data_IF_956724129753
#
_entry.id   IF_956724129753
#
_cell.length_a   1.000
_cell.length_b   1.000
_cell.length_c   1.000
_cell.angle_alpha   90.00
_cell.angle_beta   90.00
_cell.angle_gamma   90.00
#
_symmetry.space_group_name_H-M   'P 1'
#
loop_
_entity.id
_entity.type
_entity.pdbx_description
1 polymer ?
#
# COMPACT_ATOMS: atom_id res chain seq x y z
N UNK A 1 -65.05 23.82 -5.70
CA UNK A 1 -65.08 24.00 -5.16
C UNK A 1 -63.59 24.14 -4.97
N UNK A 2 -62.46 25.41 -5.20
CA UNK A 2 -61.98 25.97 -4.27
C UNK A 2 -60.39 25.74 -3.95
N UNK A 3 -59.25 26.55 -4.62
CA UNK A 3 -58.55 27.29 -3.62
C UNK A 3 -57.36 26.50 -3.25
N UNK A 4 -55.87 26.85 -3.54
CA UNK A 4 -55.36 28.69 -3.68
C UNK A 4 -54.40 27.76 -3.23
N UNK A 5 -52.76 28.57 -3.58
CA UNK A 5 -51.69 28.96 -2.87
C UNK A 5 -50.66 28.16 -2.00
N UNK A 6 -49.44 28.54 -1.83
CA UNK A 6 -48.26 29.17 -2.27
C UNK A 6 -47.11 28.71 -1.06
N UNK A 7 -46.03 29.61 -1.48
CA UNK A 7 -44.99 29.99 -0.45
C UNK A 7 -43.97 29.09 -0.15
N UNK A 8 -43.01 29.08 -0.61
CA UNK A 8 -41.52 29.33 -0.58
C UNK A 8 -40.86 29.37 1.25
N UNK A 9 -40.15 28.73 1.40
CA UNK A 9 -39.09 29.23 2.51
C UNK A 9 -37.65 28.59 2.70
N UNK A 10 -36.72 28.25 2.76
CA UNK A 10 -35.21 28.66 2.64
C UNK A 10 -34.51 27.82 3.84
N UNK A 11 -33.40 27.72 3.59
CA UNK A 11 -32.11 27.40 4.24
C UNK A 11 -32.22 25.53 4.55
N UNK A 12 -30.94 25.15 4.76
CA UNK A 12 -29.76 25.40 5.28
C UNK A 12 -28.55 24.66 4.18
N UNK A 13 -27.06 24.68 4.39
CA UNK A 13 -26.30 24.37 3.70
C UNK A 13 -26.08 23.00 4.27
N UNK A 14 -25.83 22.29 3.67
CA UNK A 14 -24.47 20.87 3.48
C UNK A 14 -23.48 21.05 2.92
N UNK A 15 -22.27 21.39 3.76
CA UNK A 15 -20.99 21.67 3.02
C UNK A 15 -20.68 20.34 2.40
N UNK A 16 -20.14 20.40 0.84
CA UNK A 16 -19.83 19.44 0.43
C UNK A 16 -18.12 19.79 0.67
N UNK A 17 -17.89 18.77 1.69
CA UNK A 17 -16.74 18.64 2.13
C UNK A 17 -16.20 17.86 1.28
N UNK A 18 -15.01 17.95 0.45
CA UNK A 18 -14.53 17.34 -1.21
C UNK A 18 -14.28 15.84 -0.40
N UNK A 19 -15.06 14.88 -0.47
CA UNK A 19 -14.33 13.65 -1.38
C UNK A 19 -13.21 13.52 -2.12
N UNK A 20 -11.83 14.20 -2.26
CA UNK A 20 -11.00 14.14 -3.55
C UNK A 20 -10.95 13.10 -3.86
N UNK A 21 -11.53 12.33 -4.27
CA UNK A 21 -11.48 10.85 -5.28
C UNK A 21 -9.70 10.90 -5.73
N UNK A 22 -8.68 10.63 -4.75
CA UNK A 22 -7.67 10.53 -5.19
C UNK A 22 -7.32 9.61 -6.41
N UNK A 23 -7.70 9.96 -7.38
CA UNK A 23 -7.33 9.79 -9.14
C UNK A 23 -5.66 8.70 -8.75
N UNK A 24 -6.30 7.11 -9.11
CA UNK A 24 -4.68 6.26 -8.64
C UNK A 24 -5.10 6.03 -10.30
N UNK A 25 -3.92 6.74 -11.03
CA UNK A 25 -4.15 6.71 -12.30
C UNK A 25 -3.29 5.19 -12.77
N UNK A 26 -3.81 4.16 -13.45
CA UNK A 26 -2.97 2.95 -13.95
C UNK A 26 -2.45 3.33 -15.15
N UNK A 27 -1.48 3.44 -14.60
CA UNK A 27 -0.37 4.33 -15.66
C UNK A 27 -0.18 3.37 -16.62
N UNK A 28 -0.53 3.41 -17.87
CA UNK A 28 -0.04 2.10 -18.99
C UNK A 28 1.70 2.89 -19.01
N UNK A 29 2.34 2.14 -17.95
CA UNK A 29 4.09 2.07 -18.06
C UNK A 29 3.71 1.19 -19.93
N UNK A 30 4.43 2.51 -20.88
CA UNK A 30 4.35 2.22 -21.92
C UNK A 30 5.22 0.56 -22.76
N UNK A 31 4.67 -0.56 -21.92
CA UNK A 31 4.97 -1.48 -22.65
C UNK A 31 6.22 -2.18 -21.69
N UNK A 32 6.88 -1.78 -20.84
CA UNK A 32 7.85 -2.06 -19.97
C UNK A 32 7.17 -3.22 -19.05
N UNK A 33 7.25 -4.53 -19.26
CA UNK A 33 7.40 -4.95 -18.30
C UNK A 33 7.91 -4.84 -17.00
N UNK A 34 7.14 -4.83 -15.96
CA UNK A 34 7.68 -4.95 -14.85
C UNK A 34 9.00 -5.36 -14.52
N UNK A 35 9.31 -6.99 -14.69
CA UNK A 35 10.22 -7.43 -15.12
C UNK A 35 11.64 -6.79 -15.32
N UNK A 36 11.41 -6.22 -16.58
CA UNK A 36 12.36 -5.37 -17.33
C UNK A 36 13.04 -3.88 -16.70
N UNK A 37 11.81 -3.41 -15.79
CA UNK A 37 12.75 -2.22 -14.79
C UNK A 37 12.96 -2.46 -14.02
N UNK A 38 12.76 -3.89 -13.19
CA UNK A 38 13.08 -4.69 -12.10
C UNK A 38 14.72 -4.85 -12.25
N UNK A 39 14.87 -5.90 -13.51
CA UNK A 39 16.41 -6.10 -14.18
C UNK A 39 17.34 -4.88 -14.37
N UNK A 40 16.56 -3.79 -14.64
CA UNK A 40 17.96 -2.69 -14.91
C UNK A 40 17.84 -2.07 -14.07
N UNK A 41 16.84 -2.31 -13.04
CA UNK A 41 17.69 -1.83 -11.72
C UNK A 41 18.55 -2.27 -10.47
N UNK A 42 19.42 -1.73 -10.20
CA UNK A 42 20.59 -2.35 -9.57
C UNK A 42 19.75 -3.03 -8.09
N UNK A 43 19.27 -1.73 -7.56
CA UNK A 43 18.48 -1.82 -5.81
C UNK A 43 17.03 -2.52 -6.02
N UNK A 44 16.47 -2.45 -7.27
CA UNK A 44 15.32 -3.43 -7.38
C UNK A 44 16.17 -5.29 -7.33
N UNK A 45 16.67 -5.41 -8.70
CA UNK A 45 17.34 -6.49 -8.56
C UNK A 45 17.77 -7.49 -6.99
N UNK A 46 18.66 -6.27 -5.92
CA UNK A 46 18.80 -6.81 -4.99
C UNK A 46 18.12 -6.49 -3.62
N UNK A 47 16.87 -6.31 -3.96
CA UNK A 47 15.82 -6.15 -2.72
C UNK A 47 15.47 -7.76 -2.39
N UNK A 48 15.28 -7.20 -1.01
CA UNK A 48 14.91 -8.37 0.27
C UNK A 48 13.87 -9.36 -0.43
N UNK A 49 12.92 -8.94 -1.26
CA UNK A 49 11.99 -9.61 -1.87
C UNK A 49 12.52 -10.51 -2.82
N UNK A 50 13.45 -10.04 -3.70
CA UNK A 50 13.88 -11.12 -4.94
C UNK A 50 15.32 -11.83 -4.67
N UNK A 51 15.31 -11.43 -3.65
CA UNK A 51 17.11 -12.24 -3.27
C UNK A 51 16.50 -13.42 -2.04
N UNK A 52 15.34 -13.30 -1.75
CA UNK A 52 14.33 -14.72 -1.30
C UNK A 52 13.73 -15.26 -1.89
N UNK A 53 13.87 -15.23 -2.96
CA UNK A 53 13.71 -16.16 -4.38
C UNK A 53 14.81 -16.53 -5.54
N UNK A 54 14.68 -17.76 -6.16
CA UNK A 54 15.57 -18.38 -7.22
C UNK A 54 14.57 -17.68 -9.14
N UNK A 55 15.36 -17.12 -9.77
CA UNK A 55 14.95 -16.52 -11.07
C UNK A 55 13.93 -17.12 -11.73
N UNK A 56 13.24 -18.62 -11.43
CA UNK A 56 12.34 -19.12 -11.90
C UNK A 56 11.02 -18.19 -10.89
N UNK A 57 11.14 -18.44 -9.84
CA UNK A 57 10.25 -17.48 -8.93
C UNK A 57 9.94 -16.32 -8.89
N UNK A 58 11.39 -15.39 -9.16
CA UNK A 58 11.00 -13.97 -9.56
C UNK A 58 10.92 -13.83 -10.81
N UNK A 59 10.90 -14.37 -11.83
CA UNK A 59 10.21 -14.05 -13.33
C UNK A 59 8.84 -14.39 -13.31
N UNK A 60 8.04 -15.64 -12.43
CA UNK A 60 6.79 -16.03 -12.48
C UNK A 60 6.35 -14.60 -11.64
N UNK A 61 7.01 -14.09 -10.34
CA UNK A 61 5.61 -13.28 -9.66
C UNK A 61 6.06 -12.05 -10.56
N UNK A 62 7.08 -11.33 -11.38
CA UNK A 62 7.31 -10.58 -12.07
C UNK A 62 6.30 -10.69 -13.81
N UNK A 63 5.92 -11.40 -13.96
CA UNK A 63 5.40 -11.41 -14.85
C UNK A 63 3.45 -11.39 -14.70
N UNK A 64 3.28 -11.29 -12.99
CA UNK A 64 2.08 -11.33 -12.91
C UNK A 64 1.72 -9.69 -12.44
N UNK A 65 2.80 -9.36 -11.92
CA UNK A 65 3.24 -7.87 -11.75
C UNK A 65 2.62 -6.60 -12.34
N UNK A 66 1.51 -5.53 -11.71
CA UNK A 66 1.08 -4.58 -12.59
C UNK A 66 1.64 -3.84 -11.89
N UNK A 67 2.01 -2.55 -12.68
CA UNK A 67 2.99 -1.36 -12.54
C UNK A 67 1.62 -0.29 -11.98
N UNK A 68 1.96 0.71 -11.46
CA UNK A 68 0.90 1.52 -10.80
C UNK A 68 1.21 2.96 -10.21
N UNK A 69 0.79 4.20 -10.40
CA UNK A 69 1.61 5.17 -9.73
C UNK A 69 0.45 5.98 -9.12
N UNK A 70 1.06 6.49 -7.67
CA UNK A 70 0.22 7.16 -6.94
C UNK A 70 0.43 8.09 -6.99
N UNK A 71 -0.35 9.36 -6.94
CA UNK A 71 0.35 10.73 -6.60
C UNK A 71 0.59 10.79 -5.26
N UNK A 72 1.21 12.05 -5.09
CA UNK A 72 1.52 13.20 -3.52
C UNK A 72 0.25 12.86 -2.52
N UNK A 73 0.57 11.97 -1.61
CA UNK A 73 -0.98 12.13 -0.61
C UNK A 73 -2.01 11.08 -0.76
N UNK A 74 -1.68 10.50 -1.93
CA UNK A 74 -2.63 9.31 -2.07
C UNK A 74 -2.03 7.82 -0.94
N UNK A 75 -3.12 7.24 -0.48
CA UNK A 75 -3.30 6.69 0.20
C UNK A 75 -2.95 4.91 -0.29
N UNK A 76 -2.06 4.34 -0.20
CA UNK A 76 -1.73 3.10 -1.12
C UNK A 76 -2.50 2.21 -0.33
N UNK A 77 -2.83 2.18 1.26
CA UNK A 77 -3.41 1.23 1.84
C UNK A 77 -4.82 2.18 1.94
N UNK A 78 -5.94 1.22 1.81
CA UNK A 78 -7.06 1.84 1.84
C UNK A 78 -7.84 1.27 3.37
N UNK A 79 -8.32 1.16 4.28
CA UNK A 79 -8.99 0.13 5.12
C UNK A 79 -10.46 -1.08 4.23
N UNK A 80 -10.07 -1.34 2.80
CA UNK A 80 -11.18 -2.06 2.32
C UNK A 80 -11.59 -3.35 2.12
N UNK A 81 -12.63 -3.40 2.31
CA UNK A 81 -12.73 -5.00 2.32
C UNK A 81 -12.62 -6.10 1.18
N UNK A 82 -11.22 -6.25 0.80
CA UNK A 82 -10.73 -7.10 -0.13
C UNK A 82 -9.36 -7.93 -0.07
N UNK A 83 -8.53 -8.73 -1.10
CA UNK A 83 -7.75 -9.37 -0.90
C UNK A 83 -6.65 -8.00 -1.20
N UNK A 84 -5.55 -7.59 -0.81
CA UNK A 84 -4.65 -6.35 -0.97
C UNK A 84 -3.80 -7.15 -1.77
N UNK A 85 -3.17 -6.76 -2.71
CA UNK A 85 -2.25 -7.16 -3.70
C UNK A 85 -1.08 -6.47 -2.46
N UNK A 86 0.53 -7.27 -2.45
CA UNK A 86 1.77 -6.83 -2.03
C UNK A 86 2.24 -5.92 -2.79
N UNK A 87 2.78 -5.10 -2.27
CA UNK A 87 2.53 -3.72 -3.19
C UNK A 87 4.97 -3.74 -3.29
N UNK A 88 5.64 -3.59 -4.14
CA UNK A 88 7.02 -3.04 -4.58
C UNK A 88 6.79 -2.28 -4.42
N UNK A 89 7.45 -1.21 -4.30
CA UNK A 89 8.43 0.60 -4.20
C UNK A 89 9.08 0.55 -5.15
N UNK A 90 8.95 1.38 -6.71
CA UNK A 90 10.02 0.87 -8.27
C UNK A 90 10.45 2.05 -7.54
N UNK A 91 10.13 3.32 -7.07
CA UNK A 91 10.49 4.80 -7.04
C UNK A 91 9.26 5.73 -6.16
N UNK A 92 10.36 6.66 -5.26
CA UNK A 92 9.55 7.45 -4.55
C UNK A 92 9.30 7.05 -3.12
N UNK A 93 8.75 7.81 -2.11
CA UNK A 93 8.68 7.49 -0.28
C UNK A 93 7.19 7.23 -0.33
N UNK A 94 7.03 6.37 1.14
CA UNK A 94 5.79 6.27 1.37
C UNK A 94 5.89 6.39 2.67
N UNK A 95 5.39 7.53 3.18
CA UNK A 95 5.19 7.41 5.32
C UNK A 95 4.31 6.69 5.65
N UNK A 96 4.80 5.74 6.42
CA UNK A 96 3.84 4.66 7.01
C UNK A 96 3.42 5.09 8.25
N UNK A 97 2.07 5.74 8.68
CA UNK A 97 1.35 5.62 9.45
C UNK A 97 0.87 5.31 10.30
N UNK A 98 0.89 5.09 11.87
CA UNK A 98 0.58 4.09 12.93
C UNK A 98 -1.18 4.96 13.84
N UNK A 99 -2.38 3.81 14.08
CA UNK A 99 -3.24 4.95 14.07
C UNK A 99 -3.88 4.88 13.36
N UNK A 100 -5.12 5.69 14.06
CA UNK A 100 -6.46 6.20 12.71
C UNK A 100 -7.06 7.26 13.69
N UNK A 101 -7.21 7.91 11.67
CA UNK A 101 -7.75 9.29 11.84
C UNK A 101 -7.13 10.89 12.23
N UNK A 102 -7.29 11.84 12.66
CA UNK A 102 -6.12 12.98 12.83
C UNK A 102 -5.50 12.56 14.47
N UNK A 103 -5.13 11.27 14.33
CA UNK A 103 -3.97 10.55 15.92
C UNK A 103 -2.90 10.00 15.11
N UNK A 104 -2.66 9.89 14.12
CA UNK A 104 -2.02 9.15 13.22
C UNK A 104 -1.08 9.63 13.64
N UNK A 105 0.45 8.73 13.63
CA UNK A 105 1.73 9.19 13.78
C UNK A 105 2.71 8.58 12.53
N UNK A 106 3.99 9.59 12.19
CA UNK A 106 4.63 8.74 11.23
C UNK A 106 5.44 7.58 12.15
N UNK A 107 5.47 6.30 11.82
CA UNK A 107 6.21 5.40 12.65
C UNK A 107 7.34 4.82 11.58
N UNK A 108 7.22 5.61 10.55
CA UNK A 108 8.86 5.08 9.04
C UNK A 108 8.15 5.62 7.71
N UNK A 109 9.66 5.24 7.03
CA UNK A 109 9.50 5.51 5.46
C UNK A 109 9.83 4.38 4.61
N UNK A 110 8.98 3.61 3.82
CA UNK A 110 9.27 3.00 2.81
C UNK A 110 9.97 3.60 1.72
N UNK A 111 10.64 2.60 1.32
CA UNK A 111 11.36 3.32 -0.18
C UNK A 111 11.53 2.44 -1.08
N UNK A 112 12.25 2.67 -2.33
CA UNK A 112 12.22 1.62 -3.53
C UNK A 112 13.31 0.53 -2.87
N UNK A 113 12.55 -1.11 -3.14
CA UNK A 113 12.78 -2.15 -3.39
C UNK A 113 12.51 -2.41 -1.91
N UNK A 114 11.93 -1.28 -0.57
CA UNK A 114 10.90 -2.36 -0.24
C UNK A 114 9.26 -2.56 -0.34
N UNK A 115 8.94 -3.91 0.07
CA UNK A 115 7.61 -3.98 -0.04
C UNK A 115 6.40 -3.57 1.01
N UNK A 116 4.95 -3.49 0.52
CA UNK A 116 3.87 -3.24 1.82
C UNK A 116 2.80 -4.33 1.30
N UNK A 117 2.13 -4.51 2.47
CA UNK A 117 1.05 -5.27 2.78
C UNK A 117 1.23 -6.63 2.92
N UNK A 118 2.41 -6.72 3.49
CA UNK A 118 2.85 -8.48 4.02
C UNK A 118 2.07 -8.61 4.97
N UNK A 119 1.21 -8.12 5.54
CA UNK A 119 0.09 -8.10 6.88
C UNK A 119 -0.98 -8.88 5.93
N UNK A 120 -1.29 -8.96 4.89
CA UNK A 120 -2.03 -9.40 4.02
C UNK A 120 -1.83 -11.08 3.97
N UNK A 121 -0.37 -11.37 3.59
CA UNK A 121 -0.16 -12.96 3.97
C UNK A 121 0.17 -13.57 5.07
N UNK A 122 0.18 -13.01 6.11
CA UNK A 122 -0.28 -13.51 7.47
C UNK A 122 -1.15 -13.89 8.13
N UNK A 123 -1.67 -14.73 9.25
CA UNK A 123 -2.33 -15.04 9.78
C UNK A 123 -2.55 -14.30 11.03
N UNK A 124 -3.38 -13.38 11.57
CA UNK A 124 -3.29 -12.59 12.12
C UNK A 124 -3.26 -10.96 12.07
N UNK A 125 -4.28 -10.17 11.90
CA UNK A 125 -4.50 -8.68 11.51
C UNK A 125 -3.42 -7.82 12.23
N UNK A 126 -2.79 -6.84 11.42
CA UNK A 126 -1.32 -6.08 11.94
C UNK A 126 -2.90 -5.16 12.33
N UNK A 127 -2.70 -3.83 13.38
CA UNK A 127 -3.29 -2.67 13.30
C UNK A 127 -2.83 -2.41 12.03
N UNK A 128 -3.77 -1.51 12.05
CA UNK A 128 -4.01 -0.36 10.99
C UNK A 128 -2.63 0.60 10.71
N UNK A 129 -1.61 -0.01 9.86
CA UNK A 129 -0.31 0.79 9.29
C UNK A 129 -1.35 1.51 8.03
N UNK A 130 -1.43 2.95 7.85
CA UNK A 130 -1.70 3.71 6.74
C UNK A 130 -0.50 3.57 5.71
N UNK A 131 -0.64 3.84 4.46
CA UNK A 131 0.25 3.95 3.69
C UNK A 131 0.27 4.95 2.73
N UNK A 132 0.88 6.26 2.71
CA UNK A 132 0.64 7.56 2.10
C UNK A 132 2.04 8.11 1.57
N UNK A 133 1.69 8.23 -0.02
CA UNK A 133 2.52 8.51 -0.63
C UNK A 133 2.58 10.31 -0.43
N UNK A 134 4.41 10.35 -0.37
CA UNK A 134 5.05 11.64 -0.09
C UNK A 134 5.57 12.49 -1.36
N UNK A 135 5.13 12.31 -2.30
CA UNK A 135 5.13 12.40 -3.45
C UNK A 135 4.46 11.25 -4.87
N UNK A 136 5.15 11.96 -6.03
CA UNK A 136 4.62 10.79 -6.76
C UNK A 136 5.48 8.92 -6.51
N UNK A 137 4.95 8.24 -6.47
CA UNK A 137 4.83 6.88 -6.30
C UNK A 137 5.20 5.77 -7.51
N UNK A 138 6.01 5.02 -7.44
CA UNK A 138 5.59 4.14 -8.57
C UNK A 138 5.40 2.50 -7.50
N UNK A 139 5.03 1.57 -8.37
CA UNK A 139 5.34 0.38 -7.27
C UNK A 139 4.87 -0.54 -8.26
N UNK A 140 5.24 -2.01 -7.86
CA UNK A 140 4.48 -3.11 -8.71
C UNK A 140 3.40 -3.64 -7.34
N UNK A 141 2.33 -3.91 -8.11
CA UNK A 141 1.37 -4.59 -7.14
C UNK A 141 1.61 -6.29 -7.91
N UNK A 142 2.09 -6.79 -7.20
CA UNK A 142 2.31 -8.22 -6.82
C UNK A 142 0.82 -9.48 -6.30
N UNK A 143 0.64 -9.95 -7.85
CA UNK A 143 -0.79 -10.70 -6.89
C UNK A 143 -0.69 -11.32 -5.75
N UNK A 144 -1.28 -11.79 -4.67
CA UNK A 144 -1.27 -11.81 -2.92
C UNK A 144 -1.46 -13.65 -3.30
N UNK A 145 -2.18 -14.44 -4.47
CA UNK A 145 -2.48 -15.69 -4.55
C UNK A 145 -0.82 -16.66 -5.06
N UNK A 146 0.04 -15.09 -5.87
CA UNK A 146 1.27 -15.51 -6.58
C UNK A 146 2.25 -15.20 -5.59
N UNK A 147 2.38 -14.39 -4.46
CA UNK A 147 3.26 -14.32 -3.85
C UNK A 147 2.84 -15.72 -2.27
N UNK A 148 2.11 -15.82 -2.30
CA UNK A 148 1.30 -17.25 -1.82
C UNK A 148 2.07 -18.23 -2.05
N UNK A 149 1.93 -18.33 -3.28
CA UNK A 149 2.12 -19.84 -3.38
C UNK A 149 3.99 -19.65 -3.67
N UNK A 150 4.45 -18.83 -4.08
CA UNK A 150 6.01 -18.37 -3.86
C UNK A 150 6.63 -18.51 -2.63
N UNK A 151 5.86 -18.52 -1.47
CA UNK A 151 5.85 -18.17 -0.25
C UNK A 151 6.56 -19.53 0.76
N UNK A 152 5.23 -20.57 0.23
CA UNK A 152 5.33 -21.60 -0.10
C UNK A 152 6.24 -22.72 -0.45
N UNK A 153 6.59 -22.31 -1.46
CA UNK A 153 8.04 -23.04 -2.37
C UNK A 153 9.32 -22.06 -2.03
N UNK A 154 9.13 -21.02 -1.22
CA UNK A 154 10.84 -20.59 -0.87
C UNK A 154 10.54 -20.23 0.39
N UNK A 155 10.86 -20.94 1.48
CA UNK A 155 11.15 -20.49 2.97
C UNK A 155 11.68 -19.71 3.19
N UNK A 156 12.40 -19.03 2.40
CA UNK A 156 13.54 -17.87 2.40
C UNK A 156 12.55 -16.50 2.45
N UNK A 157 11.51 -16.49 1.64
CA UNK A 157 10.54 -15.50 0.95
C UNK A 157 9.39 -15.41 2.34
N UNK A 158 8.98 -16.75 2.89
CA UNK A 158 7.97 -16.59 4.13
C UNK A 158 8.67 -15.96 5.44
N UNK A 159 10.36 -16.44 5.49
CA UNK A 159 11.36 -15.42 6.21
C UNK A 159 11.18 -13.94 6.40
N UNK A 160 11.76 -13.75 5.25
CA UNK A 160 12.10 -12.34 4.70
C UNK A 160 10.31 -11.82 5.22
N UNK A 161 9.42 -11.88 4.78
CA UNK A 161 8.01 -11.64 4.89
C UNK A 161 7.18 -11.16 6.52
N UNK A 162 8.08 -11.91 7.46
CA UNK A 162 7.68 -12.02 8.48
C UNK A 162 8.46 -11.44 9.49
N UNK A 163 9.66 -11.04 8.60
CA UNK A 163 10.83 -10.06 9.36
C UNK A 163 10.25 -8.66 8.94
N UNK A 164 9.89 -8.73 8.08
CA UNK A 164 8.94 -6.94 7.71
C UNK A 164 7.97 -7.22 8.50
N UNK A 165 7.14 -7.65 8.42
CA UNK A 165 5.92 -7.81 8.96
C UNK A 165 6.17 -7.55 10.65
N UNK A 166 7.33 -8.55 11.36
CA UNK A 166 8.03 -8.33 12.71
C UNK A 166 8.29 -7.08 12.72
N UNK A 167 9.13 -6.00 11.97
CA UNK A 167 9.84 -4.70 12.40
C UNK A 167 8.68 -3.58 12.02
N UNK A 168 7.55 -3.93 11.66
CA UNK A 168 6.52 -3.29 11.38
C UNK A 168 5.64 -2.60 12.42
N UNK A 169 5.49 -4.08 13.42
CA UNK A 169 4.71 -4.67 14.15
C UNK A 169 5.31 -4.06 15.55
N UNK A 170 6.50 -3.62 15.67
CA UNK A 170 7.24 -3.65 17.09
C UNK A 170 7.44 -1.94 16.51
N UNK A 171 7.61 -1.12 15.45
CA UNK A 171 7.60 0.20 15.68
C UNK A 171 5.79 0.84 15.86
N UNK A 172 5.23 0.36 15.32
CA UNK A 172 3.36 0.32 15.90
C UNK A 172 2.99 0.43 17.08
N UNK A 173 3.67 -0.42 18.13
CA UNK A 173 3.40 -0.73 19.19
C UNK A 173 4.15 0.10 20.12
N UNK A 174 5.20 0.17 19.98
CA UNK A 174 6.66 1.33 20.32
C UNK A 174 5.67 2.77 20.38
N UNK A 175 5.03 2.96 18.88
CA UNK A 175 4.34 4.27 18.98
C UNK A 175 3.00 4.42 19.65
N UNK A 176 2.32 3.13 19.92
CA UNK A 176 1.20 3.37 20.39
C UNK A 176 1.39 3.44 22.05
N UNK A 177 2.60 2.89 22.70
CA UNK A 177 2.77 2.81 23.88
C UNK A 177 3.60 4.13 24.34
N UNK A 178 3.92 4.85 23.39
CA UNK A 178 4.34 6.64 23.65
C UNK A 178 3.39 7.11 23.93
N UNK A 179 2.15 7.08 23.04
CA UNK A 179 1.25 7.83 22.66
C UNK A 179 0.24 7.50 24.12
N UNK A 180 0.13 6.44 24.59
CA UNK A 180 -0.78 6.31 25.68
C UNK A 180 -0.02 6.62 26.89
N UNK A 181 1.27 7.05 26.74
CA UNK A 181 1.46 7.85 27.86
C UNK A 181 1.63 8.94 28.66
N UNK A 182 0.48 9.68 28.28
CA UNK A 182 0.33 11.10 28.25
C UNK A 182 -1.36 11.25 27.69
#
# INVERSE_FOLDING_TARGET
>A
MLYSAATRLRRSGLSQTGDAATAVTRVGLKRLHVGELVRTDALLRGCGLLRSLDEVGVQRLLDEAVARRYPQGAQLRREDAGERPLLLILSGEVALLAGAGGAAAEVGIARKGEVLGEEGLLAGGAEALQAVAQGPVDVAELPLAAVRGAAEASPALAHYLRSVHGARAAACSEMSDFLGRW
#
